data_IF_086337634729
#
_entry.id   IF_086337634729
#
_cell.length_a   1.000
_cell.length_b   1.000
_cell.length_c   1.000
_cell.angle_alpha   90.00
_cell.angle_beta   90.00
_cell.angle_gamma   90.00
#
_symmetry.space_group_name_H-M   'P 1'
#
loop_
_entity.id
_entity.type
_entity.pdbx_description
1 polymer ?
#
# COMPACT_ATOMS: atom_id res chain seq x y z
N UNK A 1 0.92 -10.67 5.93
CA UNK A 1 0.63 -9.08 5.47
C UNK A 1 1.63 -8.50 4.56
N UNK A 2 2.77 -9.07 3.93
CA UNK A 2 3.67 -8.89 2.50
C UNK A 2 2.87 -9.55 1.55
N UNK A 3 2.62 -10.59 1.31
CA UNK A 3 1.89 -11.19 -0.03
C UNK A 3 0.33 -10.65 -0.05
N UNK A 4 -0.75 -10.40 1.08
CA UNK A 4 -1.89 -9.57 0.94
C UNK A 4 -1.65 -8.14 0.69
N UNK A 5 -0.47 -7.39 1.31
CA UNK A 5 -0.86 -5.73 0.71
C UNK A 5 -0.36 -5.59 -0.75
N UNK A 6 0.32 -6.70 -1.49
CA UNK A 6 0.64 -7.01 -3.38
C UNK A 6 -0.61 -7.18 -3.90
N UNK A 7 -1.23 -8.29 -2.99
CA UNK A 7 -2.56 -8.32 -3.77
C UNK A 7 -3.93 -7.17 -4.05
N UNK A 8 -3.80 -5.82 -3.04
CA UNK A 8 -4.88 -5.04 -2.76
C UNK A 8 -4.10 -3.68 -3.31
N UNK A 9 -2.34 -3.52 -3.27
CA UNK A 9 -2.05 -2.63 -3.97
C UNK A 9 -1.93 -2.14 -5.23
N UNK A 10 -2.01 -1.01 -6.45
CA UNK A 10 -1.78 -0.70 -7.68
C UNK A 10 -0.42 -0.36 -8.06
N UNK A 11 -0.07 0.31 -7.24
CA UNK A 11 1.52 0.39 -7.12
C UNK A 11 2.71 -0.10 -5.72
N UNK A 12 3.82 -0.22 -5.69
CA UNK A 12 4.34 -0.52 -4.99
C UNK A 12 5.43 0.21 -5.05
N UNK A 13 5.88 0.00 -3.70
CA UNK A 13 7.33 1.07 -3.05
C UNK A 13 8.40 -0.21 -2.18
N UNK A 14 9.64 -0.37 -3.33
CA UNK A 14 10.72 -1.51 -2.73
C UNK A 14 11.51 -0.66 -2.70
N UNK A 15 11.58 -0.53 -0.75
CA UNK A 15 12.46 0.05 -0.19
C UNK A 15 13.93 -0.99 0.51
N UNK A 16 14.90 -0.33 0.13
CA UNK A 16 15.77 -0.95 0.22
C UNK A 16 17.14 0.00 1.50
N UNK A 17 17.67 -0.67 2.33
CA UNK A 17 18.46 0.59 2.62
C UNK A 17 20.22 1.20 2.03
N UNK A 18 20.49 1.95 2.35
CA UNK A 18 21.95 2.25 2.11
C UNK A 18 23.06 2.03 2.05
N UNK A 19 22.72 1.57 3.44
CA UNK A 19 23.53 0.85 4.62
C UNK A 19 24.02 -0.32 4.40
N UNK A 20 23.02 -1.06 4.54
CA UNK A 20 23.29 -2.56 4.16
C UNK A 20 22.87 -3.04 3.42
N UNK A 21 21.98 -2.57 1.66
CA UNK A 21 21.82 -2.83 0.84
C UNK A 21 20.77 -4.02 0.55
N UNK A 22 20.96 -5.06 -0.72
CA UNK A 22 19.85 -6.03 -0.74
C UNK A 22 19.82 -6.84 0.15
N UNK A 23 18.76 -7.36 1.02
CA UNK A 23 18.85 -8.44 1.76
C UNK A 23 18.03 -9.70 1.25
N UNK A 24 17.63 -10.93 1.93
CA UNK A 24 16.97 -11.81 2.05
C UNK A 24 15.16 -11.76 2.05
N UNK A 25 15.20 -10.53 2.57
CA UNK A 25 13.91 -9.47 2.45
C UNK A 25 13.10 -9.16 1.73
N UNK A 26 14.29 -8.00 1.13
CA UNK A 26 14.19 -7.32 0.06
C UNK A 26 13.57 -8.24 -1.66
N UNK A 27 14.58 -8.97 -1.32
CA UNK A 27 14.12 -10.07 -2.69
C UNK A 27 12.80 -11.03 -2.84
N UNK A 28 12.62 -11.14 -1.47
CA UNK A 28 11.28 -11.43 -0.97
C UNK A 28 10.02 -10.97 -1.55
N UNK A 29 10.79 -9.48 -1.19
CA UNK A 29 9.30 -8.54 -0.99
C UNK A 29 9.13 -8.72 -2.99
N UNK A 30 10.51 -8.12 -3.86
CA UNK A 30 10.57 -7.60 -5.58
C UNK A 30 9.68 -9.23 -5.57
N UNK A 31 10.30 -10.10 -5.70
CA UNK A 31 9.54 -11.43 -6.11
C UNK A 31 8.36 -11.66 -6.17
N UNK A 32 7.77 -10.87 -4.91
CA UNK A 32 6.41 -10.83 -4.68
C UNK A 32 5.56 -10.16 -5.65
N UNK A 33 6.07 -9.17 -6.05
CA UNK A 33 6.19 -8.04 -6.71
C UNK A 33 6.41 -7.90 -8.17
N UNK A 34 7.33 -8.67 -8.36
CA UNK A 34 7.62 -8.84 -9.71
C UNK A 34 6.58 -10.30 -10.45
N UNK A 35 6.40 -11.21 -9.60
CA UNK A 35 5.11 -12.57 -10.17
C UNK A 35 3.56 -11.76 -10.23
N UNK A 36 3.07 -10.82 -9.77
CA UNK A 36 2.33 -9.98 -9.73
C UNK A 36 2.12 -8.81 -11.54
N UNK A 37 3.86 -9.04 -11.87
CA UNK A 37 4.06 -7.45 -12.67
C UNK A 37 3.47 -6.57 -11.95
N UNK A 38 3.14 -6.12 -10.63
CA UNK A 38 2.85 -4.84 -10.44
C UNK A 38 3.52 -3.78 -10.55
N UNK A 39 3.70 -2.46 -10.97
CA UNK A 39 4.57 -0.93 -11.23
C UNK A 39 5.31 -1.12 -10.03
N UNK A 40 6.23 -0.70 -9.81
CA UNK A 40 7.11 -0.30 -8.66
C UNK A 40 8.39 0.53 -8.58
N UNK A 41 8.22 1.33 -7.78
CA UNK A 41 9.45 2.35 -7.47
C UNK A 41 10.75 1.59 -6.48
N UNK A 42 12.08 1.77 -6.65
CA UNK A 42 13.03 1.60 -5.83
C UNK A 42 13.21 2.66 -5.11
N UNK A 43 12.86 2.70 -3.81
CA UNK A 43 13.29 3.69 -2.64
C UNK A 43 15.01 3.33 -1.67
N UNK A 44 15.95 3.95 -2.12
CA UNK A 44 17.14 3.81 -1.73
C UNK A 44 17.18 4.47 -0.15
N UNK A 45 16.91 4.25 0.97
CA UNK A 45 16.65 4.53 2.13
C UNK A 45 17.92 5.00 2.85
N UNK A 46 17.68 5.67 4.08
CA UNK A 46 18.82 5.58 5.00
C UNK A 46 20.13 7.05 4.39
N UNK A 47 20.18 7.34 3.61
CA UNK A 47 20.91 8.06 3.09
C UNK A 47 21.69 9.07 3.82
N UNK A 48 21.25 9.79 4.49
CA UNK A 48 21.78 10.23 5.97
C UNK A 48 22.53 9.51 6.81
N UNK A 49 22.53 7.92 6.50
CA UNK A 49 23.65 7.35 7.63
C UNK A 49 24.99 7.49 7.34
N UNK A 50 26.11 7.41 8.30
CA UNK A 50 27.94 7.64 7.62
C UNK A 50 27.88 6.10 6.97
N UNK A 51 27.41 4.99 6.86
CA UNK A 51 27.72 3.81 5.97
C UNK A 51 26.88 4.15 5.28
N UNK A 52 26.05 4.59 4.26
CA UNK A 52 24.94 4.33 3.51
C UNK A 52 26.02 4.71 2.30
N UNK A 53 25.97 3.43 1.74
CA UNK A 53 26.74 3.61 0.32
C UNK A 53 25.77 3.17 -0.72
N UNK A 54 25.30 4.16 -1.82
CA UNK A 54 24.15 4.40 -2.45
C UNK A 54 24.77 3.59 -3.87
N UNK A 55 25.96 3.56 -4.44
CA UNK A 55 26.23 3.53 -5.75
C UNK A 55 26.24 1.82 -5.28
N UNK A 56 26.99 1.59 -3.97
CA UNK A 56 27.00 -0.16 -4.07
C UNK A 56 25.60 -0.48 -4.12
N UNK A 57 24.68 -0.03 -3.42
CA UNK A 57 23.09 -0.53 -3.01
C UNK A 57 22.48 -0.61 -4.72
N UNK A 58 23.09 0.47 -5.37
CA UNK A 58 22.36 -0.04 -6.93
C UNK A 58 23.11 -0.95 -7.80
N UNK A 59 24.11 -1.23 -7.55
CA UNK A 59 25.14 -2.15 -8.18
C UNK A 59 24.36 -3.84 -7.53
N UNK A 60 23.93 -3.86 -6.50
CA UNK A 60 23.98 -5.08 -5.88
C UNK A 60 22.57 -5.52 -6.37
N UNK A 61 21.61 -4.21 -6.58
CA UNK A 61 20.12 -4.41 -7.03
C UNK A 61 20.25 -5.38 -8.71
N UNK A 62 21.28 -4.66 -9.35
CA UNK A 62 21.63 -5.09 -10.99
C UNK A 62 21.74 -6.33 -10.81
N UNK A 63 22.78 -6.80 -9.67
CA UNK A 63 22.91 -8.47 -9.58
C UNK A 63 22.27 -8.86 -9.32
N UNK A 64 21.15 -8.57 -8.51
CA UNK A 64 20.03 -9.76 -8.37
C UNK A 64 18.70 -9.42 -9.26
N UNK A 65 18.99 -8.67 -10.27
CA UNK A 65 18.18 -8.56 -11.61
C UNK A 65 16.99 -7.50 -11.54
N UNK A 66 17.26 -6.53 -10.54
CA UNK A 66 16.41 -5.56 -10.08
C UNK A 66 17.11 -4.15 -11.10
N UNK A 67 16.97 -4.18 -12.54
CA UNK A 67 16.86 -3.02 -13.29
C UNK A 67 16.54 -1.85 -13.06
N UNK A 68 17.06 -1.24 -12.30
CA UNK A 68 16.80 0.57 -11.84
C UNK A 68 17.49 1.47 -13.26
N UNK A 69 16.72 2.55 -13.64
CA UNK A 69 16.92 3.25 -14.14
C UNK A 69 18.22 4.03 -14.18
N UNK A 70 19.01 4.25 -15.23
CA UNK A 70 20.27 4.51 -15.57
C UNK A 70 21.25 3.40 -15.20
N UNK A 71 21.00 2.42 -14.95
CA UNK A 71 21.62 0.79 -14.70
C UNK A 71 20.77 -0.26 -15.31
N UNK A 72 20.65 -0.22 -16.42
CA UNK A 72 20.19 -0.78 -17.88
C UNK A 72 18.52 -1.39 -17.57
N UNK A 73 17.95 -0.94 -17.21
CA UNK A 73 16.21 -0.73 -17.00
C UNK A 73 15.58 0.15 -17.09
N UNK A 74 14.13 0.34 -16.76
CA UNK A 74 13.37 1.30 -16.62
C UNK A 74 12.91 1.46 -15.16
N UNK A 75 13.02 1.09 -14.09
CA UNK A 75 12.20 1.14 -12.74
C UNK A 75 13.02 2.39 -12.30
N UNK A 76 11.92 3.19 -12.06
CA UNK A 76 12.23 4.34 -10.98
C UNK A 76 12.82 4.10 -9.33
N UNK A 77 13.59 4.94 -9.26
CA UNK A 77 15.01 4.40 -8.38
C UNK A 77 15.18 6.18 -7.84
N UNK A 78 14.83 6.11 -6.16
CA UNK A 78 14.75 7.64 -5.52
C UNK A 78 15.15 7.18 -4.28
N UNK A 79 16.38 8.25 -4.13
CA UNK A 79 17.35 8.25 -3.03
C UNK A 79 16.38 8.99 -1.88
N UNK A 80 16.43 8.32 -0.72
CA UNK A 80 15.26 9.57 0.50
C UNK A 80 16.49 9.11 1.69
N UNK A 81 16.13 10.14 2.66
CA UNK A 81 16.12 9.85 4.45
C UNK A 81 14.50 9.78 4.50
N UNK A 82 14.04 8.83 5.18
CA UNK A 82 12.48 8.60 5.96
C UNK A 82 12.82 9.60 6.80
N UNK A 83 14.02 9.77 7.88
CA UNK A 83 14.10 10.23 8.95
C UNK A 83 14.29 11.90 8.94
N UNK A 84 15.38 12.21 8.13
CA UNK A 84 15.05 13.73 7.27
C UNK A 84 14.07 14.03 6.86
N UNK A 85 13.47 13.27 5.83
CA UNK A 85 12.70 14.15 4.81
C UNK A 85 13.25 14.18 3.56
N UNK A 86 14.81 14.27 3.68
CA UNK A 86 15.26 14.17 2.20
C UNK A 86 14.98 13.22 1.25
N UNK A 87 14.33 13.83 -0.48
CA UNK A 87 13.81 13.10 -1.51
C UNK A 87 12.44 12.56 -1.34
N UNK A 88 11.77 12.45 -0.24
CA UNK A 88 10.56 12.19 -0.14
C UNK A 88 9.19 12.62 -0.50
N UNK A 89 9.45 14.07 -0.92
CA UNK A 89 8.92 14.92 -1.97
C UNK A 89 9.58 14.42 -3.40
N UNK A 90 10.03 14.30 -4.14
CA UNK A 90 10.64 13.55 -5.08
C UNK A 90 9.97 12.15 -5.34
N UNK A 91 10.52 11.02 -4.07
CA UNK A 91 9.62 10.48 -4.06
C UNK A 91 8.26 10.40 -4.62
N UNK A 92 7.21 11.09 -3.75
CA UNK A 92 5.66 11.45 -4.17
C UNK A 92 5.20 11.65 -5.47
N UNK A 93 6.45 12.97 -5.98
CA UNK A 93 5.91 13.46 -7.34
C UNK A 93 6.24 11.73 -8.43
N UNK A 94 7.40 10.91 -7.97
CA UNK A 94 7.44 9.86 -8.83
C UNK A 94 6.23 8.86 -9.09
N UNK A 95 5.85 8.54 -7.51
CA UNK A 95 4.58 7.59 -7.43
C UNK A 95 3.31 8.78 -8.06
N UNK A 96 2.95 10.00 -8.16
CA UNK A 96 2.40 10.58 -8.95
C UNK A 96 2.11 10.58 -10.42
N UNK A 97 3.47 10.27 -10.90
CA UNK A 97 3.47 10.13 -12.08
C UNK A 97 3.40 8.92 -12.72
N UNK A 98 3.55 7.83 -11.76
CA UNK A 98 3.20 6.47 -12.09
C UNK A 98 1.68 5.91 -11.85
N UNK A 99 1.14 6.81 -11.32
CA UNK A 99 -0.49 6.81 -11.19
C UNK A 99 -1.05 7.45 -12.72
N UNK A 100 -0.24 8.35 -13.32
CA UNK A 100 -0.96 8.76 -14.39
C UNK A 100 -0.41 8.12 -15.71
N UNK A 101 0.70 7.43 -15.36
CA UNK A 101 1.34 6.60 -16.56
C UNK A 101 0.45 5.07 -16.56
N UNK A 102 0.29 4.64 -15.07
CA UNK A 102 -0.84 3.04 -15.43
C UNK A 102 -2.09 3.81 -15.33
N UNK A 103 -2.79 5.03 -15.79
CA UNK A 103 -4.40 4.84 -16.06
C UNK A 103 -5.24 4.63 -15.04
N UNK A 104 -4.76 4.83 -13.93
CA UNK A 104 -5.70 4.45 -12.34
C UNK A 104 -6.76 4.63 -12.65
N UNK A 105 -7.95 4.11 -12.41
CA UNK A 105 -9.16 4.83 -12.21
C UNK A 105 -10.72 3.74 -11.04
N UNK A 106 -11.36 4.82 -11.20
CA UNK A 106 -12.49 3.83 -10.24
C UNK A 106 -13.85 4.69 -10.68
N UNK A 107 -14.86 3.70 -10.88
CA UNK A 107 -16.29 4.18 -10.90
C UNK A 107 -16.81 4.51 -9.85
N UNK A 108 -16.40 6.29 -9.26
CA UNK A 108 -17.68 6.11 -7.94
C UNK A 108 -18.84 6.52 -7.85
N UNK A 109 -19.74 6.17 -8.85
CA UNK A 109 -21.05 6.29 -9.32
C UNK A 109 -22.08 4.93 -9.25
N UNK A 110 -21.01 3.74 -8.50
CA UNK A 110 -21.24 2.58 -8.32
C UNK A 110 -21.08 1.96 -6.63
N UNK A 111 -22.02 1.08 -6.21
CA UNK A 111 -21.89 1.04 -5.00
C UNK A 111 -20.67 0.31 -4.63
N UNK A 112 -20.11 0.43 -3.78
CA UNK A 112 -18.55 0.16 -2.87
C UNK A 112 -18.18 -0.88 -2.81
N UNK A 113 -16.98 -1.12 -3.92
CA UNK A 113 -16.36 -2.88 -3.33
C UNK A 113 -15.07 -2.60 -2.68
N UNK A 114 -14.09 -3.65 -2.22
CA UNK A 114 -13.40 -3.09 -1.62
C UNK A 114 -12.16 -4.22 -1.02
N UNK A 115 -11.50 -4.44 -0.41
CA UNK A 115 -10.63 -5.73 0.82
C UNK A 115 -10.71 -5.71 1.87
N UNK A 116 -10.69 -6.34 2.77
CA UNK A 116 -10.04 -6.24 3.71
C UNK A 116 -8.81 -6.51 4.46
N UNK A 117 -7.77 -5.32 4.99
CA UNK A 117 -6.44 -5.32 5.09
C UNK A 117 -6.49 -6.54 6.49
N UNK A 118 -7.33 -5.86 6.99
CA UNK A 118 -6.97 -6.57 8.70
C UNK A 118 -8.74 -6.70 9.15
N UNK A 119 -8.54 -7.60 10.27
CA UNK A 119 -10.05 -7.34 10.97
C UNK A 119 -9.05 -7.98 12.74
N UNK A 120 -9.84 -6.73 13.84
CA UNK A 120 -9.50 -6.77 15.06
C UNK A 120 -10.81 -6.93 16.23
N UNK A 121 -10.79 -7.15 17.46
CA UNK A 121 -11.72 -7.13 18.36
C UNK A 121 -11.18 -6.22 19.07
N UNK A 122 -12.28 -5.00 19.07
CA UNK A 122 -12.05 -4.04 20.04
C UNK A 122 -12.56 -4.39 20.89
N UNK A 123 -12.53 -3.90 22.71
CA UNK A 123 -12.82 -4.31 23.91
C UNK A 123 -14.45 -3.39 24.47
N UNK A 124 -14.08 -2.16 23.77
CA UNK A 124 -14.78 -1.48 23.91
C UNK A 124 -16.51 -1.67 22.77
N UNK A 125 -15.71 -1.65 21.04
CA UNK A 125 -16.55 -1.38 19.85
C UNK A 125 -16.92 -2.23 19.52
N UNK A 126 -16.18 -3.67 19.87
CA UNK A 126 -16.71 -4.79 19.24
C UNK A 126 -15.64 -5.25 18.07
N UNK A 127 -16.69 -5.69 17.20
CA UNK A 127 -15.50 -6.69 16.00
C UNK A 127 -15.09 -5.06 14.82
N UNK A 128 -14.33 -5.05 14.52
CA UNK A 128 -14.16 -4.22 13.72
C UNK A 128 -12.68 -4.18 12.74
N UNK A 129 -12.33 -4.14 11.18
CA UNK A 129 -12.05 -3.99 10.42
C UNK A 129 -11.63 -2.59 9.53
N UNK A 130 -10.19 -2.66 9.22
CA UNK A 130 -9.77 -1.80 8.29
C UNK A 130 -9.95 -2.28 6.66
N UNK A 131 -10.51 -1.72 6.25
CA UNK A 131 -10.36 -2.10 4.78
C UNK A 131 -10.23 -0.73 3.50
N UNK A 132 -10.23 -1.52 2.03
CA UNK A 132 -9.63 -0.39 1.64
C UNK A 132 -10.42 -0.59 0.52
N UNK A 133 -11.07 0.67 -0.13
CA UNK A 133 -12.27 0.78 -1.27
C UNK A 133 -11.52 0.57 -2.65
N UNK A 134 -12.04 -0.14 -3.08
CA UNK A 134 -11.24 -0.14 -4.76
C UNK A 134 -12.06 0.56 -5.95
N UNK A 135 -13.16 0.20 -5.82
CA UNK A 135 -14.27 1.05 -6.22
C UNK A 135 -15.51 1.77 -5.75
N UNK A 136 -16.56 2.12 -6.21
CA UNK A 136 -17.62 3.11 -5.70
C UNK A 136 -17.43 4.03 -4.96
N UNK A 137 -18.86 4.03 -4.22
CA UNK A 137 -18.72 4.94 -3.06
C UNK A 137 -19.62 4.20 -2.09
N UNK A 138 -19.19 4.26 -0.61
CA UNK A 138 -19.54 3.67 0.64
C UNK A 138 -20.77 4.90 0.77
N UNK A 139 -22.26 4.27 0.78
CA UNK A 139 -22.89 5.30 1.48
C UNK A 139 -22.78 5.26 2.88
N UNK A 140 -23.43 6.21 3.65
CA UNK A 140 -23.32 6.50 4.56
C UNK A 140 -24.94 5.82 5.87
N UNK A 141 -25.55 4.90 4.78
CA UNK A 141 -26.71 3.95 5.21
C UNK A 141 -26.48 2.63 4.71
N UNK A 142 -27.01 1.72 5.01
CA UNK A 142 -27.00 0.17 4.59
C UNK A 142 -26.04 -0.26 5.10
N UNK A 143 -25.17 -1.41 4.81
CA UNK A 143 -24.50 -2.60 5.22
C UNK A 143 -23.63 -2.82 4.34
N UNK A 144 -22.46 -3.01 4.75
CA UNK A 144 -21.35 -3.93 4.55
C UNK A 144 -21.21 -5.50 4.68
N UNK A 145 -20.89 -6.23 3.79
CA UNK A 145 -21.18 -7.67 3.31
C UNK A 145 -19.57 -7.78 3.18
N UNK A 146 -18.83 -8.50 4.06
CA UNK A 146 -17.42 -8.60 4.14
C UNK A 146 -16.97 -10.44 3.80
N UNK A 147 -17.27 -11.07 3.21
CA UNK A 147 -17.28 -12.11 2.50
C UNK A 147 -18.58 -13.37 3.34
N UNK A 148 -18.71 -13.51 4.56
CA UNK A 148 -19.91 -13.58 5.53
C UNK A 148 -19.99 -12.72 6.70
N UNK A 149 -19.32 -12.14 6.94
CA UNK A 149 -19.42 -11.10 7.69
C UNK A 149 -20.22 -9.82 7.46
N UNK A 150 -21.46 -9.26 8.28
CA UNK A 150 -21.88 -8.51 7.88
C UNK A 150 -22.12 -7.31 9.16
N UNK A 151 -21.92 -5.83 9.11
CA UNK A 151 -22.04 -4.82 9.44
C UNK A 151 -22.69 -4.06 9.34
N UNK A 152 -23.76 -3.30 9.86
CA UNK A 152 -24.70 -2.13 9.65
C UNK A 152 -24.00 -0.84 9.69
N UNK A 153 -24.05 -0.41 9.20
CA UNK A 153 -23.23 1.06 8.94
C UNK A 153 -23.74 2.14 9.36
N UNK A 154 -22.71 2.48 10.66
CA UNK A 154 -22.99 3.31 12.14
C UNK A 154 -22.14 4.40 11.99
N UNK A 155 -20.89 3.63 11.73
CA UNK A 155 -19.65 4.78 11.91
C UNK A 155 -18.39 4.47 10.67
N UNK A 156 -17.71 5.00 9.94
CA UNK A 156 -16.91 4.59 9.60
C UNK A 156 -15.64 5.65 9.68
N UNK A 157 -14.86 5.28 10.02
CA UNK A 157 -13.42 6.43 10.66
C UNK A 157 -12.30 6.64 9.33
N UNK A 158 -11.71 7.23 9.45
CA UNK A 158 -10.49 7.66 8.90
C UNK A 158 -9.50 7.00 9.48
N UNK A 159 -8.14 7.34 8.72
CA UNK A 159 -6.77 6.22 9.44
C UNK A 159 -6.15 7.10 10.31
N UNK A 160 -6.93 8.32 10.66
CA UNK A 160 -6.81 9.57 11.60
C UNK A 160 -7.58 9.11 13.08
N UNK A 161 -8.96 8.15 12.76
CA UNK A 161 -9.76 8.39 13.24
C UNK A 161 -11.26 9.43 13.39
N UNK A 162 -11.39 10.39 12.82
CA UNK A 162 -12.08 10.68 12.22
C UNK A 162 -13.24 10.33 11.66
N UNK A 163 -14.47 10.71 12.17
CA UNK A 163 -15.88 10.13 10.72
C UNK A 163 -15.72 11.09 10.16
N UNK A 164 -15.59 9.83 8.69
CA UNK A 164 -16.10 10.44 6.92
C UNK A 164 -17.75 9.68 6.89
N UNK A 165 -17.99 10.50 6.03
CA UNK A 165 -19.15 10.39 5.12
C UNK A 165 -18.98 9.62 3.74
N UNK A 166 -19.88 9.06 3.42
CA UNK A 166 -19.21 8.48 1.90
C UNK A 166 -17.70 8.07 1.46
N UNK A 167 -17.30 7.37 2.00
CA UNK A 167 -16.01 7.26 1.46
C UNK A 167 -16.22 6.57 0.02
N UNK A 168 -15.11 7.01 -0.87
CA UNK A 168 -15.09 6.39 -1.97
C UNK A 168 -13.83 5.99 -2.66
N UNK A 169 -13.52 5.13 -3.60
CA UNK A 169 -12.43 4.01 -4.07
C UNK A 169 -11.02 5.40 -3.61
N UNK A 170 -10.10 4.10 -3.52
CA UNK A 170 -9.05 4.70 -3.31
C UNK A 170 -8.68 5.20 -1.36
N UNK A 171 -9.67 5.49 -1.14
CA UNK A 171 -9.89 5.19 0.40
C UNK A 171 -9.49 4.46 1.66
N UNK A 172 -8.79 4.00 2.48
CA UNK A 172 -8.85 3.36 3.75
C UNK A 172 -9.51 4.07 4.80
N UNK A 173 -10.23 2.94 5.37
CA UNK A 173 -11.48 3.25 6.03
C UNK A 173 -11.38 2.25 7.56
N UNK A 174 -12.40 2.48 8.51
CA UNK A 174 -12.33 1.64 9.56
C UNK A 174 -13.91 1.64 9.64
N UNK A 175 -14.27 0.43 9.48
CA UNK A 175 -16.01 0.24 10.29
C UNK A 175 -15.76 -0.63 11.44
N UNK A 176 -15.99 -0.35 12.72
CA UNK A 176 -16.89 -0.91 13.16
C UNK A 176 -18.62 -1.93 13.56
N UNK A 177 -18.64 -3.01 14.36
CA UNK A 177 -20.17 -3.41 14.74
C UNK A 177 -20.26 -4.45 13.25
N UNK A 178 -19.09 -5.26 12.89
CA UNK A 178 -19.15 -6.86 12.45
C UNK A 178 -20.04 -7.84 13.43
N UNK A 179 -21.04 -8.44 12.91
CA UNK A 179 -21.48 -9.96 13.55
C UNK A 179 -20.26 -10.42 13.64
N UNK A 180 -19.60 -10.84 12.92
CA UNK A 180 -18.68 -12.12 12.77
C UNK A 180 -17.16 -11.29 12.51
N UNK A 181 -15.83 -11.86 12.86
CA UNK A 181 -14.49 -11.55 12.06
C UNK A 181 -14.26 -12.14 10.55
N UNK A 182 -14.26 -10.63 9.60
CA UNK A 182 -14.50 -10.77 8.46
C UNK A 182 -13.10 -11.40 8.29
N UNK A 183 -12.64 -12.40 7.11
CA UNK A 183 -11.25 -12.86 6.79
C UNK A 183 -10.88 -11.75 6.04
N UNK A 184 -9.58 -11.82 6.14
CA UNK A 184 -8.46 -10.56 5.91
C UNK A 184 -8.25 -10.77 4.19
N UNK A 185 -8.50 -10.14 3.65
CA UNK A 185 -8.68 -10.64 2.30
C UNK A 185 -10.09 -10.55 1.25
N UNK A 186 -11.25 -10.36 2.10
CA UNK A 186 -12.52 -10.93 1.49
C UNK A 186 -12.96 -9.53 0.94
N UNK A 187 -13.55 -9.46 0.04
CA UNK A 187 -14.45 -8.81 -0.90
C UNK A 187 -15.54 -8.74 -0.20
#
# INVERSE_FOLDING_TARGET
MRERGVEIADIAILIVSAEDGVKAQTLEAWKTIDARKLPYVVAVNKIDKPGADIQKTKTTLVEHGIYIEGWGGDIPCVEISAKTGQGVDFLLETLLLMVEMNDLKANLDTDATGHVLESFVDAKRGISATLVLKDGTLSDSGAILAGTALSPIRIIEDFAGRTIKNPHAGQPIKVTGFDDIPATGAI
#
